data_IF_020981584654
#
_entry.id   IF_020981584654
#
_cell.length_a   1.000
_cell.length_b   1.000
_cell.length_c   1.000
_cell.angle_alpha   90.00
_cell.angle_beta   90.00
_cell.angle_gamma   90.00
#
_symmetry.space_group_name_H-M   'P 1'
#
loop_
_entity.id
_entity.type
_entity.pdbx_description
1 polymer ?
#
# COMPACT_ATOMS: atom_id res chain seq x y z
N UNK A 1 0.38 -24.30 15.19
CA UNK A 1 0.76 -23.46 16.59
C UNK A 1 2.11 -22.88 16.69
N UNK A 2 2.15 -22.13 17.11
CA UNK A 2 3.28 -20.62 17.51
C UNK A 2 3.41 -20.34 19.02
N UNK A 3 5.04 -19.72 19.23
CA UNK A 3 5.38 -19.42 20.48
C UNK A 3 6.22 -18.09 20.08
N UNK A 4 5.63 -17.12 21.27
CA UNK A 4 6.45 -16.11 21.10
C UNK A 4 7.04 -15.97 22.45
N UNK A 5 8.36 -15.52 22.02
CA UNK A 5 9.64 -15.35 23.52
C UNK A 5 9.85 -13.73 24.10
N UNK A 6 9.83 -13.60 25.24
CA UNK A 6 10.49 -12.18 25.14
C UNK A 6 10.72 -11.98 26.71
N UNK A 7 10.46 -11.05 27.42
CA UNK A 7 10.86 -10.41 28.71
C UNK A 7 10.01 -9.48 29.12
N UNK A 8 8.17 -9.90 29.27
CA UNK A 8 7.47 -8.67 29.51
C UNK A 8 7.74 -8.10 31.01
N UNK A 9 7.21 -7.02 30.79
CA UNK A 9 7.76 -6.38 32.30
C UNK A 9 8.80 -6.75 33.12
N UNK A 10 9.61 -6.93 32.58
CA UNK A 10 11.49 -7.32 33.39
C UNK A 10 11.56 -9.03 33.65
N UNK A 11 9.85 -9.24 33.63
CA UNK A 11 10.22 -11.02 33.48
C UNK A 11 10.76 -11.81 32.62
N UNK A 12 11.74 -12.33 33.43
CA UNK A 12 13.06 -13.32 32.22
C UNK A 12 12.08 -14.55 31.81
N UNK A 13 12.53 -14.52 30.38
CA UNK A 13 11.87 -16.20 29.69
C UNK A 13 10.72 -15.68 29.25
N UNK A 14 10.20 -15.20 29.28
CA UNK A 14 8.03 -15.51 29.10
C UNK A 14 8.21 -15.65 27.93
N UNK A 15 7.42 -17.10 27.58
CA UNK A 15 6.79 -17.86 26.10
C UNK A 15 5.26 -17.74 26.45
N UNK A 16 4.75 -17.42 25.52
CA UNK A 16 3.20 -17.25 25.43
C UNK A 16 3.08 -18.34 24.38
N UNK A 17 1.79 -18.77 23.84
CA UNK A 17 1.76 -19.81 22.45
C UNK A 17 0.26 -19.55 22.16
N UNK A 18 0.24 -19.72 20.66
CA UNK A 18 -1.22 -18.94 20.32
C UNK A 18 -1.25 -19.97 19.24
N UNK A 19 -1.76 -19.38 18.00
CA UNK A 19 -1.70 -19.89 16.38
C UNK A 19 -1.61 -18.42 15.61
N UNK A 20 -1.22 -18.56 14.46
CA UNK A 20 -1.60 -18.01 13.36
C UNK A 20 -2.55 -17.79 12.69
N UNK A 21 -3.46 -16.42 13.37
CA UNK A 21 -4.98 -15.96 12.45
C UNK A 21 -5.19 -15.78 11.27
N UNK A 22 -3.91 -14.86 11.12
CA UNK A 22 -4.01 -14.55 9.44
C UNK A 22 -2.40 -14.43 8.86
N UNK A 23 -2.43 -14.54 7.77
CA UNK A 23 -1.20 -14.75 7.18
C UNK A 23 -1.06 -13.29 5.73
N UNK A 24 -1.58 -12.45 5.82
CA UNK A 24 -2.20 -11.58 4.74
C UNK A 24 -2.40 -10.12 5.18
N UNK A 25 -2.44 -10.08 6.52
CA UNK A 25 -2.42 -8.71 7.14
C UNK A 25 -1.76 -7.15 5.89
N UNK A 26 -2.79 -6.49 5.86
CA UNK A 26 -1.60 -5.28 5.36
C UNK A 26 -1.76 -4.43 6.43
N UNK A 27 -0.41 -4.06 7.55
CA UNK A 27 -0.70 -2.52 8.68
C UNK A 27 0.42 -2.10 7.96
N UNK A 28 1.38 -2.19 7.07
CA UNK A 28 2.11 -1.03 6.85
C UNK A 28 2.66 -0.79 5.51
N UNK A 29 3.75 -0.05 4.81
CA UNK A 29 3.84 0.43 3.65
C UNK A 29 4.64 -0.44 2.93
N UNK A 30 4.83 -1.89 2.99
CA UNK A 30 5.60 -3.10 2.64
C UNK A 30 5.65 -4.58 3.08
N UNK A 31 4.45 -5.13 2.07
CA UNK A 31 4.64 -6.32 2.62
C UNK A 31 3.18 -7.13 3.34
N UNK A 32 2.97 -8.15 3.86
CA UNK A 32 1.81 -8.44 4.84
C UNK A 32 2.61 -9.30 6.21
N UNK A 33 1.78 -9.05 7.15
CA UNK A 33 2.17 -9.29 8.61
C UNK A 33 1.25 -10.65 8.84
N UNK A 34 1.77 -11.11 9.77
CA UNK A 34 0.60 -12.19 10.26
C UNK A 34 0.59 -11.78 11.65
N UNK A 35 -1.04 -12.21 11.69
CA UNK A 35 -1.83 -11.90 12.73
C UNK A 35 -1.98 -13.11 13.67
N UNK A 36 -1.93 -12.89 14.89
CA UNK A 36 -1.44 -14.05 15.77
C UNK A 36 -2.71 -13.57 17.10
N UNK A 37 -2.95 -14.88 18.17
CA UNK A 37 -3.61 -14.96 18.96
C UNK A 37 -2.81 -15.31 20.79
N UNK A 38 -1.46 -15.59 20.08
CA UNK A 38 -0.31 -15.92 21.16
C UNK A 38 -0.44 -14.04 22.29
N UNK A 39 -0.48 -14.05 23.24
CA UNK A 39 -0.61 -13.03 24.27
C UNK A 39 0.85 -12.31 24.04
N UNK A 40 0.82 -11.07 23.13
CA UNK A 40 1.56 -10.13 23.26
C UNK A 40 2.00 -8.83 23.94
N UNK A 41 3.03 -8.87 24.89
CA UNK A 41 2.47 -7.65 25.40
C UNK A 41 4.27 -6.57 25.33
N UNK A 42 4.22 -5.80 26.27
CA UNK A 42 5.64 -4.58 25.89
C UNK A 42 6.20 -5.84 26.66
N UNK A 43 7.64 -5.98 25.74
CA UNK A 43 9.41 -6.66 26.17
C UNK A 43 8.66 -7.94 25.37
N UNK A 44 8.04 -8.15 24.36
CA UNK A 44 7.88 -9.53 23.38
C UNK A 44 8.06 -8.82 22.23
N UNK A 45 8.42 -7.69 21.93
CA UNK A 45 8.72 -7.23 20.69
C UNK A 45 9.78 -6.88 20.56
N UNK A 46 10.44 -7.57 19.21
CA UNK A 46 11.86 -7.64 18.40
C UNK A 46 12.08 -8.71 18.89
N UNK A 47 11.31 -10.00 19.76
CA UNK A 47 11.43 -11.30 20.03
C UNK A 47 11.37 -12.31 18.92
N UNK A 48 11.12 -13.36 18.85
CA UNK A 48 10.96 -14.39 17.99
C UNK A 48 9.53 -15.20 17.82
N UNK A 49 8.88 -14.95 16.99
CA UNK A 49 7.88 -16.15 17.07
C UNK A 49 7.98 -17.84 16.03
N UNK A 50 8.21 -18.32 17.00
CA UNK A 50 8.69 -19.75 17.15
C UNK A 50 7.48 -20.61 16.21
N UNK A 51 7.48 -21.76 15.57
CA UNK A 51 6.70 -23.16 15.46
C UNK A 51 6.88 -24.12 16.18
N UNK A 52 6.48 -25.18 16.56
CA UNK A 52 6.83 -26.42 17.33
C UNK A 52 7.26 -27.17 17.46
N UNK A 53 8.73 -26.54 16.05
CA UNK A 53 9.98 -26.56 15.91
C UNK A 53 10.87 -26.35 16.23
N UNK A 54 10.31 -25.07 16.87
CA UNK A 54 11.67 -24.78 17.29
C UNK A 54 12.13 -23.46 16.15
N UNK A 55 11.77 -23.47 14.95
CA UNK A 55 11.70 -22.68 13.89
C UNK A 55 11.03 -21.30 13.61
N UNK A 56 12.40 -20.21 14.07
CA UNK A 56 11.51 -18.44 13.82
C UNK A 56 10.52 -18.48 12.44
N UNK A 57 9.35 -18.43 12.83
CA UNK A 57 8.49 -17.82 11.74
C UNK A 57 8.12 -16.67 11.27
N UNK A 58 8.42 -15.70 12.33
CA UNK A 58 8.08 -14.04 12.23
C UNK A 58 9.02 -13.33 13.60
N UNK A 59 8.93 -12.08 13.60
CA UNK A 59 9.40 -11.20 14.24
C UNK A 59 7.89 -10.41 14.99
N UNK A 60 8.08 -10.51 16.23
CA UNK A 60 6.76 -10.08 16.86
C UNK A 60 7.04 -8.45 16.95
N UNK A 61 6.30 -7.58 16.69
CA UNK A 61 6.38 -6.30 16.53
C UNK A 61 5.06 -5.17 17.35
N UNK A 62 4.20 -5.70 17.25
CA UNK A 62 2.79 -4.60 17.70
C UNK A 62 1.81 -5.78 17.88
N UNK A 63 1.17 -5.20 19.51
CA UNK A 63 -0.46 -5.68 19.71
C UNK A 63 -1.16 -4.22 20.00
N UNK A 64 -2.76 -4.57 19.29
CA UNK A 64 -3.65 -3.53 19.54
C UNK A 64 -3.78 -3.61 21.07
N UNK A 65 -3.41 -2.89 22.14
CA UNK A 65 -4.07 -2.73 23.41
C UNK A 65 -5.80 -2.70 23.34
N UNK A 66 -6.56 -3.03 24.45
CA UNK A 66 -7.70 -3.31 24.56
C UNK A 66 -8.27 -4.16 23.21
N UNK A 67 -7.72 -4.92 22.89
CA UNK A 67 -8.31 -6.19 21.89
C UNK A 67 -7.08 -7.84 21.97
N UNK A 68 -7.96 -8.75 22.73
CA UNK A 68 -7.21 -9.82 22.45
C UNK A 68 -7.41 -10.72 20.87
N UNK A 69 -6.26 -10.98 20.75
CA UNK A 69 -5.99 -11.60 19.28
C UNK A 69 -5.57 -10.91 18.36
N UNK A 70 -5.43 -9.75 18.60
CA UNK A 70 -5.36 -8.54 17.39
C UNK A 70 -3.56 -8.22 17.72
N UNK A 71 -2.73 -9.45 17.83
CA UNK A 71 -0.97 -9.04 17.60
C UNK A 71 -0.80 -9.62 16.56
N UNK A 72 0.74 -8.60 16.17
CA UNK A 72 1.55 -8.59 14.77
C UNK A 72 3.12 -9.31 15.01
N UNK A 73 3.27 -10.06 14.31
CA UNK A 73 4.56 -10.53 13.83
C UNK A 73 4.81 -10.44 11.95
N UNK A 74 5.97 -9.74 11.58
CA UNK A 74 6.59 -9.75 10.44
C UNK A 74 7.03 -10.67 10.92
N UNK A 75 6.87 -11.62 9.10
CA UNK A 75 7.22 -12.94 8.36
C UNK A 75 8.70 -12.91 8.10
N UNK A 76 9.23 -14.05 8.44
CA UNK A 76 11.05 -14.14 8.49
C UNK A 76 11.56 -14.08 7.50
N UNK A 77 10.77 -14.31 6.34
CA UNK A 77 10.84 -14.10 5.07
C UNK A 77 11.68 -12.73 4.58
N UNK A 78 10.88 -11.51 5.52
CA UNK A 78 11.07 -10.29 5.00
C UNK A 78 12.40 -9.91 5.80
N UNK A 79 12.74 -10.21 7.18
CA UNK A 79 13.19 -10.34 7.65
C UNK A 79 15.12 -11.27 7.08
N UNK A 80 15.18 -12.22 6.57
CA UNK A 80 15.92 -12.99 5.56
C UNK A 80 16.38 -12.01 4.31
N UNK A 81 15.37 -11.59 3.58
CA UNK A 81 15.84 -10.25 2.51
C UNK A 81 16.83 -8.92 3.48
N UNK A 82 16.40 -8.75 4.26
CA UNK A 82 16.75 -7.62 5.36
C UNK A 82 18.77 -7.71 5.71
N UNK A 83 18.49 -9.06 5.96
CA UNK A 83 19.72 -9.34 6.68
C UNK A 83 21.24 -8.86 5.90
N UNK A 84 21.07 -9.08 4.45
CA UNK A 84 22.38 -9.01 3.81
C UNK A 84 22.48 -7.04 4.53
N UNK A 85 21.95 -6.09 4.41
CA UNK A 85 21.73 -4.75 4.45
C UNK A 85 22.01 -4.23 6.17
N UNK A 86 21.19 -5.24 6.88
CA UNK A 86 21.52 -4.82 8.58
C UNK A 86 22.76 -5.26 8.61
N UNK A 87 23.70 -6.03 8.01
CA UNK A 87 25.32 -6.28 8.51
C UNK A 87 25.94 -5.51 8.20
N UNK A 88 25.41 -5.05 6.50
CA UNK A 88 26.10 -3.95 5.81
C UNK A 88 26.42 -2.19 6.38
N UNK A 89 25.04 -2.23 7.83
CA UNK A 89 24.64 -0.71 8.31
C UNK A 89 24.26 0.27 7.29
N UNK A 90 24.26 1.10 7.25
CA UNK A 90 23.39 2.26 6.65
C UNK A 90 21.66 1.96 6.34
N UNK A 91 21.46 3.63 5.52
CA UNK A 91 20.19 3.12 5.14
C UNK A 91 19.88 2.61 3.91
N UNK A 92 19.01 2.05 3.83
CA UNK A 92 18.64 1.04 2.42
C UNK A 92 17.44 1.80 2.05
N UNK A 93 18.02 2.24 0.53
CA UNK A 93 17.17 2.57 -0.39
C UNK A 93 16.21 1.46 -1.17
N UNK A 94 15.00 1.69 -0.69
CA UNK A 94 14.13 0.94 -1.44
C UNK A 94 13.67 1.17 -2.88
N UNK A 95 13.15 0.16 -3.93
CA UNK A 95 13.35 0.23 -5.14
C UNK A 95 11.76 0.89 -5.15
N UNK A 96 11.10 1.41 -6.33
CA UNK A 96 10.10 2.41 -6.46
C UNK A 96 10.43 2.38 -8.13
N UNK A 97 9.10 2.14 -9.03
CA UNK A 97 9.05 2.68 -10.22
C UNK A 97 7.67 3.65 -10.60
N UNK A 98 7.43 4.48 -9.32
CA UNK A 98 6.40 5.89 -9.43
C UNK A 98 5.16 5.22 -10.08
N UNK A 99 4.57 4.22 -9.35
CA UNK A 99 2.79 3.81 -9.47
C UNK A 99 2.11 3.94 -8.21
N UNK A 100 1.21 3.19 -8.68
CA UNK A 100 -0.05 3.17 -7.34
C UNK A 100 -1.06 2.12 -8.32
N UNK A 101 -1.18 1.18 -7.04
CA UNK A 101 -2.10 -0.05 -7.68
C UNK A 101 -2.49 -1.34 -6.68
N UNK A 102 -2.88 -1.94 -7.16
CA UNK A 102 -3.62 -2.84 -5.64
C UNK A 102 -3.76 -4.29 -6.23
N UNK A 103 -3.90 -5.28 -5.27
CA UNK A 103 -4.06 -6.74 -6.07
C UNK A 103 -5.07 -6.97 -6.93
N UNK A 104 -5.03 -7.24 -8.09
CA UNK A 104 -6.29 -7.39 -9.19
C UNK A 104 -6.81 -9.00 -8.65
N UNK A 105 -7.96 -8.62 -8.06
CA UNK A 105 -9.37 -10.14 -7.62
C UNK A 105 -9.76 -10.60 -8.71
N UNK A 106 -9.87 -11.74 -8.75
CA UNK A 106 -10.95 -12.20 -9.98
C UNK A 106 -12.08 -12.66 -9.06
N UNK A 107 -13.46 -11.85 -9.92
CA UNK A 107 -15.00 -11.84 -9.37
C UNK A 107 -14.94 -13.36 -9.40
N UNK A 108 -15.43 -14.11 -8.55
CA UNK A 108 -16.40 -15.27 -8.21
C UNK A 108 -15.03 -16.56 -7.82
N UNK A 109 -13.96 -16.31 -8.21
CA UNK A 109 -13.00 -17.45 -7.84
C UNK A 109 -12.66 -17.63 -5.96
N UNK A 110 -13.12 -17.42 -5.36
CA UNK A 110 -12.77 -17.26 -4.10
C UNK A 110 -11.47 -17.01 -3.76
N UNK A 111 -11.10 -16.15 -4.01
CA UNK A 111 -9.41 -15.91 -3.14
C UNK A 111 -8.45 -15.66 -4.50
N UNK A 112 -8.22 -16.17 -5.41
CA UNK A 112 -7.63 -16.04 -6.89
C UNK A 112 -7.50 -14.84 -7.13
N UNK A 113 -5.68 -14.24 -6.74
CA UNK A 113 -5.21 -12.97 -7.61
C UNK A 113 -4.74 -13.06 -8.74
N UNK A 114 -4.81 -12.12 -9.72
CA UNK A 114 -3.53 -12.13 -11.06
C UNK A 114 -3.13 -11.05 -10.79
N UNK A 115 -2.15 -10.79 -10.12
CA UNK A 115 -1.06 -9.72 -10.23
C UNK A 115 -1.77 -8.40 -9.46
N UNK A 116 -1.03 -7.27 -10.19
CA UNK A 116 -1.19 -5.76 -9.37
C UNK A 116 -1.77 -5.19 -10.41
N UNK A 117 -2.97 -4.56 -10.21
CA UNK A 117 -3.63 -3.62 -11.53
C UNK A 117 -2.96 -2.09 -11.34
N UNK A 118 -2.52 -1.25 -12.17
CA UNK A 118 -1.73 -0.32 -11.68
C UNK A 118 -3.47 1.03 -12.58
N UNK A 119 -3.25 1.58 -11.47
CA UNK A 119 -4.35 2.54 -10.88
C UNK A 119 -3.77 3.52 -11.18
N UNK A 120 -2.78 4.39 -11.19
CA UNK A 120 -1.91 5.74 -11.25
C UNK A 120 -0.42 5.55 -12.13
N UNK A 121 0.42 5.98 -12.77
CA UNK A 121 1.57 5.78 -13.18
C UNK A 121 1.93 7.17 -13.50
N UNK A 122 2.91 7.93 -12.44
CA UNK A 122 3.31 9.24 -12.79
C UNK A 122 4.14 10.04 -13.51
N UNK A 123 3.29 10.65 -14.40
CA UNK A 123 4.19 11.17 -15.91
C UNK A 123 5.39 11.06 -15.65
N UNK A 124 6.33 11.23 -16.38
CA UNK A 124 8.07 11.01 -16.69
C UNK A 124 8.28 10.06 -15.04
N UNK A 125 8.23 9.42 -14.79
CA UNK A 125 8.31 8.53 -13.90
C UNK A 125 8.73 7.09 -14.53
N UNK A 126 9.36 5.96 -14.01
CA UNK A 126 9.93 5.06 -14.45
C UNK A 126 9.32 4.38 -15.04
N UNK A 127 7.51 3.52 -14.94
CA UNK A 127 6.54 3.13 -15.37
C UNK A 127 6.57 3.72 -16.45
N UNK A 128 6.24 5.24 -16.45
CA UNK A 128 5.58 6.07 -17.43
C UNK A 128 7.04 5.88 -19.31
N UNK A 129 7.92 6.13 -18.60
CA UNK A 129 8.87 5.79 -19.25
C UNK A 129 9.01 4.44 -20.14
N UNK A 130 8.71 3.03 -19.26
CA UNK A 130 8.60 1.76 -19.63
C UNK A 130 7.62 1.71 -20.37
N UNK A 131 6.14 2.99 -20.53
CA UNK A 131 5.27 2.35 -21.48
C UNK A 131 4.29 1.51 -20.66
N UNK A 132 4.24 1.92 -18.95
CA UNK A 132 3.08 0.75 -18.45
C UNK A 132 2.40 1.96 -18.52
N UNK A 133 0.73 1.35 -18.29
CA UNK A 133 -0.37 2.58 -18.49
C UNK A 133 -1.26 2.01 -17.44
N UNK A 134 -2.14 2.86 -17.15
CA UNK A 134 -3.44 2.80 -16.53
C UNK A 134 -4.34 1.94 -16.56
N UNK A 135 -4.74 0.75 -15.82
CA UNK A 135 -5.49 -0.15 -16.05
C UNK A 135 -4.85 -1.86 -16.67
N UNK A 136 -3.41 -1.34 -16.42
CA UNK A 136 -2.24 -2.75 -17.20
C UNK A 136 -2.09 -3.22 -15.27
N UNK A 137 -1.63 -4.62 -15.73
CA UNK A 137 -1.96 -5.45 -14.64
C UNK A 137 -0.18 -6.25 -14.06
N UNK A 138 0.54 -5.75 -13.41
CA UNK A 138 1.76 -6.66 -13.04
C UNK A 138 1.75 -7.88 -12.72
N UNK A 139 2.31 -8.70 -13.59
CA UNK A 139 1.89 -10.25 -13.65
C UNK A 139 3.34 -10.95 -13.44
N UNK A 140 4.66 -10.49 -13.90
CA UNK A 140 6.09 -10.98 -13.13
C UNK A 140 7.03 -9.64 -12.92
N UNK A 141 8.06 -10.40 -12.00
CA UNK A 141 8.90 -9.62 -11.92
C UNK A 141 10.51 -10.13 -12.09
N UNK A 142 11.06 -10.14 -13.39
CA UNK A 142 11.93 -10.66 -13.80
C UNK A 142 11.62 -12.61 -13.96
N UNK A 143 10.75 -12.61 -14.57
CA UNK A 143 9.96 -14.11 -14.67
C UNK A 143 9.25 -14.57 -13.54
N UNK A 144 9.66 -14.14 -12.44
CA UNK A 144 8.89 -14.59 -10.78
C UNK A 144 7.80 -14.13 -11.31
N UNK A 145 6.26 -15.19 -11.00
CA UNK A 145 5.10 -14.42 -11.13
C UNK A 145 4.53 -14.01 -10.12
N UNK A 146 3.77 -13.05 -10.10
CA UNK A 146 3.44 -12.14 -9.27
C UNK A 146 1.56 -12.29 -9.28
N UNK A 147 0.91 -12.97 -8.03
CA UNK A 147 -0.31 -13.13 -7.91
C UNK A 147 -1.01 -11.33 -6.73
N UNK A 148 0.04 -10.72 -6.07
CA UNK A 148 -0.92 -10.03 -5.20
C UNK A 148 0.44 -9.01 -5.09
N UNK A 149 -0.37 -7.79 -4.64
CA UNK A 149 1.08 -6.27 -4.45
C UNK A 149 1.88 -7.02 -3.39
N UNK A 150 1.46 -8.35 -2.44
CA UNK A 150 2.52 -8.33 -1.62
C UNK A 150 3.54 -9.28 -2.65
N UNK A 151 3.81 -9.86 -3.26
CA UNK A 151 4.43 -10.80 -4.00
C UNK A 151 5.08 -9.78 -4.53
N UNK A 152 4.91 -8.69 -5.35
CA UNK A 152 5.28 -7.56 -6.33
C UNK A 152 6.57 -6.66 -5.06
N UNK A 153 5.88 -6.56 -3.68
CA UNK A 153 6.73 -5.78 -2.72
C UNK A 153 7.50 -6.71 -2.27
N UNK A 154 7.73 -7.98 -2.09
CA UNK A 154 8.66 -8.96 -1.74
C UNK A 154 9.53 -9.11 -3.00
N UNK A 155 9.25 -9.29 -3.82
CA UNK A 155 10.25 -9.14 -5.35
C UNK A 155 11.39 -8.19 -5.68
N UNK A 156 10.22 -6.66 -5.24
CA UNK A 156 11.41 -5.57 -5.17
C UNK A 156 11.89 -5.16 -4.10
N UNK A 157 11.85 -5.83 -2.81
CA UNK A 157 12.33 -6.05 -1.91
C UNK A 157 13.57 -6.55 -1.65
N UNK A 158 13.69 -7.36 -2.81
CA UNK A 158 14.98 -8.36 -3.19
C UNK A 158 16.23 -7.52 -4.64
N UNK A 159 15.43 -6.38 -4.78
CA UNK A 159 16.14 -5.87 -5.35
C UNK A 159 17.14 -4.24 -5.19
N UNK A 160 18.38 -4.04 -5.25
CA UNK A 160 18.32 -2.63 -4.94
C UNK A 160 17.40 -1.73 -5.94
N UNK A 161 17.75 0.16 -5.77
CA UNK A 161 17.63 0.93 -6.50
C UNK A 161 18.76 1.11 -7.12
N UNK A 162 18.30 1.99 -8.43
CA UNK A 162 19.38 2.34 -9.55
C UNK A 162 19.63 0.84 -10.63
N UNK A 163 19.01 0.25 -10.52
CA UNK A 163 18.71 -0.98 -11.84
C UNK A 163 17.85 -1.31 -12.32
N UNK A 164 18.05 -1.76 -13.67
CA UNK A 164 16.74 -2.17 -14.25
C UNK A 164 16.23 -3.58 -13.97
N UNK A 165 14.97 -3.63 -13.93
CA UNK A 165 13.96 -4.84 -13.71
C UNK A 165 13.11 -4.77 -15.12
N UNK A 166 12.80 -5.98 -15.38
CA UNK A 166 11.46 -6.53 -16.22
C UNK A 166 10.82 -6.92 -15.55
N UNK A 167 9.61 -6.41 -15.80
CA UNK A 167 7.88 -6.63 -15.58
C UNK A 167 7.16 -6.95 -16.48
N UNK A 168 6.66 -8.19 -16.53
CA UNK A 168 5.70 -8.83 -17.36
C UNK A 168 4.73 -7.97 -17.30
N UNK A 169 4.03 -7.32 -18.21
CA UNK A 169 2.22 -6.81 -18.02
C UNK A 169 1.47 -7.13 -18.58
N UNK A 170 0.28 -7.42 -17.94
CA UNK A 170 -0.80 -7.87 -19.18
C UNK A 170 -1.76 -7.08 -19.30
N UNK A 171 -2.01 -6.30 -20.47
CA UNK A 171 -2.98 -4.87 -20.96
C UNK A 171 -3.87 -5.38 -20.54
N UNK A 172 -4.59 -3.99 -21.00
CA UNK A 172 -6.24 -3.88 -21.11
C UNK A 172 -6.66 -5.02 -22.13
N UNK A 173 -6.24 -4.47 -22.91
CA UNK A 173 -6.53 -5.43 -23.88
C UNK A 173 -6.47 -6.94 -24.31
N UNK A 174 -5.92 -7.63 -23.01
CA UNK A 174 -5.14 -9.10 -22.90
C UNK A 174 -3.88 -9.38 -23.87
N UNK A 175 -3.33 -8.51 -24.27
CA UNK A 175 -1.76 -8.67 -24.47
C UNK A 175 -1.17 -8.76 -23.51
N UNK A 176 0.05 -9.94 -23.28
CA UNK A 176 0.95 -9.64 -22.59
C UNK A 176 2.57 -9.60 -22.86
N UNK A 177 3.31 -8.29 -22.73
CA UNK A 177 4.68 -7.96 -22.63
C UNK A 177 5.18 -7.82 -21.93
N UNK A 178 6.53 -7.52 -21.90
CA UNK A 178 7.61 -7.59 -21.12
C UNK A 178 8.17 -6.09 -20.99
N UNK A 179 8.23 -5.57 -19.83
CA UNK A 179 8.85 -3.89 -19.77
C UNK A 179 9.89 -4.02 -19.33
N UNK A 180 10.81 -3.80 -19.92
CA UNK A 180 12.16 -3.04 -19.14
C UNK A 180 11.92 -1.47 -18.28
N UNK A 181 12.27 -1.55 -17.11
CA UNK A 181 11.98 -0.59 -16.26
C UNK A 181 12.94 -0.23 -15.20
N UNK A 182 13.87 1.13 -15.05
CA UNK A 182 14.53 1.44 -13.66
C UNK A 182 13.83 1.15 -12.01
N UNK A 183 14.43 0.76 -11.89
CA UNK A 183 14.15 1.23 -10.28
C UNK A 183 14.87 2.36 -9.57
N UNK A 184 13.98 3.39 -9.62
CA UNK A 184 13.98 4.76 -8.83
C UNK A 184 13.87 4.25 -7.08
N UNK A 185 15.10 5.31 -6.80
CA UNK A 185 14.89 5.25 -5.17
C UNK A 185 13.48 5.64 -4.92
N UNK A 186 13.09 4.88 -4.07
CA UNK A 186 11.35 5.33 -3.16
C UNK A 186 11.62 6.90 -2.40
N UNK A 187 11.31 7.41 -2.52
CA UNK A 187 10.70 8.83 -2.12
C UNK A 187 10.42 8.22 -0.72
N UNK A 188 10.47 9.10 0.85
CA UNK A 188 9.59 8.93 1.88
C UNK A 188 8.16 9.39 1.77
N UNK A 189 7.38 10.11 0.61
CA UNK A 189 6.42 10.13 1.02
C UNK A 189 6.02 10.27 -0.60
N UNK A 190 5.61 9.22 -1.18
CA UNK A 190 5.56 9.21 -2.52
C UNK A 190 3.85 9.94 -3.26
N UNK A 191 3.36 9.80 -2.29
CA UNK A 191 2.03 10.68 -2.48
C UNK A 191 2.12 11.89 -2.64
N UNK A 192 3.01 12.44 -2.00
CA UNK A 192 3.16 14.32 -2.54
C UNK A 192 4.49 14.48 -3.33
N UNK A 193 4.73 13.34 -3.47
CA UNK A 193 6.44 13.31 -5.11
C UNK A 193 5.15 13.52 -6.11
N UNK A 194 4.12 12.59 -6.34
CA UNK A 194 2.59 12.77 -7.36
C UNK A 194 1.82 14.19 -6.99
N UNK A 195 2.00 14.50 -6.19
CA UNK A 195 1.34 16.08 -6.05
C UNK A 195 2.26 17.19 -6.94
N UNK A 196 3.41 16.60 -6.37
CA UNK A 196 4.65 17.86 -6.78
C UNK A 196 4.59 18.11 -8.39
N UNK A 197 4.51 16.78 -8.95
CA UNK A 197 4.97 16.39 -10.39
C UNK A 197 4.13 16.07 -11.31
N UNK A 198 2.09 15.91 -10.98
CA UNK A 198 1.39 15.91 -11.87
C UNK A 198 0.29 17.13 -11.10
N UNK A 199 -0.72 16.92 -11.77
CA UNK A 199 -1.80 17.75 -11.98
C UNK A 199 -2.41 17.89 -10.57
N UNK A 200 -3.33 18.39 -9.78
CA UNK A 200 -3.86 18.14 -8.65
C UNK A 200 -5.32 17.00 -9.07
N UNK A 201 -5.64 17.30 -10.39
CA UNK A 201 -6.66 16.87 -10.36
C UNK A 201 -6.40 15.08 -10.62
N UNK A 202 -5.13 14.71 -11.07
CA UNK A 202 -4.77 13.34 -11.37
C UNK A 202 -3.53 12.98 -9.85
N UNK A 203 -3.11 13.56 -8.86
CA UNK A 203 -2.82 13.01 -7.94
C UNK A 203 -3.56 12.95 -7.27
N UNK A 204 -4.97 13.33 -6.91
CA UNK A 204 -6.36 13.03 -6.04
C UNK A 204 -5.97 11.28 -6.09
N UNK A 205 -6.26 11.37 -7.25
CA UNK A 205 -6.41 9.76 -7.08
C UNK A 205 -5.69 8.37 -6.53
N UNK A 206 -4.95 8.68 -7.08
CA UNK A 206 -3.40 7.69 -6.10
C UNK A 206 -3.70 8.32 -4.19
N UNK A 207 -4.08 9.87 -4.17
CA UNK A 207 -3.89 10.13 -2.76
C UNK A 207 -5.42 9.77 -2.49
N UNK A 208 -6.64 10.08 -2.71
CA UNK A 208 -8.03 9.92 -1.70
C UNK A 208 -8.54 8.68 -2.64
N UNK A 209 -8.13 8.02 -3.68
CA UNK A 209 -8.71 6.98 -4.57
C UNK A 209 -10.46 7.65 -5.56
N UNK A 210 -9.98 9.03 -5.62
CA UNK A 210 -11.06 9.72 -6.72
C UNK A 210 -10.53 10.52 -7.75
N UNK A 211 -10.57 9.94 -8.90
CA UNK A 211 -10.07 11.00 -10.31
C UNK A 211 -11.07 11.91 -10.29
N UNK A 212 -10.85 13.22 -10.68
CA UNK A 212 -11.74 14.46 -10.88
C UNK A 212 -11.14 14.65 -12.09
N UNK A 213 -12.34 15.43 -12.60
CA UNK A 213 -12.20 16.55 -13.89
C UNK A 213 -12.99 17.74 -13.61
N UNK A 214 -12.23 19.01 -14.34
CA UNK A 214 -12.88 20.32 -13.90
C UNK A 214 -14.44 20.32 -14.82
N UNK A 215 -15.47 20.94 -14.07
CA UNK A 215 -16.49 21.29 -14.62
C UNK A 215 -16.76 22.16 -15.70
N UNK A 216 -15.95 22.98 -15.74
CA UNK A 216 -15.29 24.53 -16.64
C UNK A 216 -14.31 24.84 -16.09
N UNK A 217 -13.32 25.03 -17.36
CA UNK A 217 -12.08 26.07 -17.04
C UNK A 217 -12.35 27.38 -16.23
N UNK A 218 -13.32 27.94 -16.50
CA UNK A 218 -12.80 29.12 -15.33
C UNK A 218 -12.95 29.14 -14.15
N UNK A 219 -13.77 27.95 -13.32
CA UNK A 219 -13.85 27.42 -11.97
C UNK A 219 -13.22 26.60 -11.85
N UNK A 220 -11.64 27.24 -11.35
CA UNK A 220 -10.74 25.94 -10.58
C UNK A 220 -11.25 25.31 -9.31
N UNK A 221 -12.28 25.57 -8.88
CA UNK A 221 -12.64 24.96 -7.45
C UNK A 221 -13.29 23.72 -7.56
N UNK A 222 -13.89 23.69 -9.01
CA UNK A 222 -15.66 22.80 -9.17
C UNK A 222 -15.14 21.55 -10.21
N UNK A 223 -15.17 20.31 -9.53
CA UNK A 223 -14.65 19.06 -10.27
C UNK A 223 -15.95 18.35 -10.18
N UNK A 224 -15.58 17.39 -10.98
CA UNK A 224 -17.17 16.11 -11.14
C UNK A 224 -15.83 14.72 -10.64
N UNK A 225 -16.41 13.65 -10.16
CA UNK A 225 -15.36 12.54 -10.37
C UNK A 225 -15.82 11.70 -11.41
N UNK A 226 -14.62 11.07 -11.99
CA UNK A 226 -15.14 10.53 -12.71
C UNK A 226 -15.09 9.18 -12.44
N UNK A 227 -13.84 8.68 -11.79
CA UNK A 227 -13.78 7.10 -11.73
C UNK A 227 -13.54 7.01 -10.07
N UNK A 228 -14.20 6.24 -9.09
CA UNK A 228 -13.48 5.76 -7.81
C UNK A 228 -12.93 4.41 -7.53
N UNK A 229 -11.72 4.59 -6.64
CA UNK A 229 -10.82 3.07 -5.81
C UNK A 229 -11.99 2.83 -5.27
N UNK A 230 -12.40 1.12 -5.28
CA UNK A 230 -13.31 0.48 -4.16
C UNK A 230 -12.40 0.46 -2.98
N UNK A 231 -12.84 0.64 -2.05
CA UNK A 231 -12.71 0.72 -0.67
C UNK A 231 -11.24 1.73 -0.59
N UNK A 232 -11.35 2.79 -1.21
CA UNK A 232 -10.60 4.12 -1.04
C UNK A 232 -11.46 4.78 0.17
N UNK A 233 -10.35 6.19 0.95
CA UNK A 233 -10.95 7.01 1.38
C UNK A 233 -12.29 7.68 0.64
N UNK A 234 -12.19 7.79 -0.44
CA UNK A 234 -13.49 8.18 -1.04
C UNK A 234 -14.73 7.61 -1.75
N UNK A 235 -14.59 5.94 -1.88
CA UNK A 235 -15.06 5.41 -1.45
C UNK A 235 -16.06 4.95 -0.08
N UNK A 236 -14.95 4.77 1.09
CA UNK A 236 -16.15 4.97 2.22
C UNK A 236 -16.27 5.86 2.95
N UNK A 237 -16.39 7.55 2.45
CA UNK A 237 -16.57 8.02 2.57
C UNK A 237 -17.84 8.62 1.44
N UNK A 238 -18.45 7.43 0.74
CA UNK A 238 -19.28 6.59 0.15
C UNK A 238 -19.58 7.92 -1.15
N UNK A 239 -18.32 8.61 -1.41
CA UNK A 239 -18.67 9.07 -3.17
C UNK A 239 -18.87 8.31 -4.26
N UNK A 240 -19.53 8.85 -5.50
CA UNK A 240 -20.22 7.58 -6.48
C UNK A 240 -19.43 8.80 -7.68
N UNK A 241 -19.15 8.37 -8.59
CA UNK A 241 -18.61 8.47 -10.12
C UNK A 241 -20.14 9.67 -10.10
N UNK A 242 -19.85 10.62 -10.95
CA UNK A 242 -20.50 11.22 -11.63
C UNK A 242 -21.04 13.13 -10.44
N UNK A 243 -20.22 12.96 -8.57
CA UNK A 243 -20.59 13.13 -7.64
C UNK A 243 -19.84 14.64 -8.05
N UNK A 244 -20.51 16.07 -8.26
CA UNK A 244 -20.61 17.35 -8.35
C UNK A 244 -19.31 17.61 -6.87
N UNK A 245 -17.77 17.86 -6.74
CA UNK A 245 -17.72 18.43 -5.61
C UNK A 245 -16.82 20.02 -5.79
N UNK A 246 -16.75 20.68 -4.77
CA UNK A 246 -16.03 21.87 -4.42
C UNK A 246 -14.93 21.41 -3.84
N UNK A 247 -13.51 22.22 -4.23
CA UNK A 247 -12.55 22.01 -3.39
C UNK A 247 -12.37 23.44 -2.44
N UNK A 248 -12.71 23.14 -1.37
CA UNK A 248 -12.25 24.84 -0.97
C UNK A 248 -11.06 24.91 0.05
N UNK A 249 -10.41 23.78 0.01
CA UNK A 249 -8.45 23.47 0.50
C UNK A 249 -8.35 22.57 0.75
N UNK A 250 -6.56 21.92 0.38
CA UNK A 250 -5.86 21.04 0.73
C UNK A 250 -4.64 21.52 1.41
N UNK A 251 -4.12 20.99 2.13
CA UNK A 251 -2.87 20.56 3.06
C UNK A 251 -2.31 19.97 3.18
N UNK A 252 -1.15 20.40 3.22
CA UNK A 252 -0.04 18.56 3.04
C UNK A 252 0.75 18.96 4.54
N UNK A 253 0.97 18.01 5.12
CA UNK A 253 2.21 17.60 6.28
C UNK A 253 2.71 16.81 6.28
N UNK A 254 4.32 17.45 4.97
CA UNK A 254 5.21 15.58 4.96
C UNK A 254 5.85 15.53 6.35
N UNK A 255 5.58 15.91 7.27
CA UNK A 255 5.97 15.63 8.72
C UNK A 255 5.19 14.39 9.40
N UNK A 256 4.01 14.67 9.04
CA UNK A 256 2.59 13.57 9.74
C UNK A 256 2.40 13.03 8.52
N UNK A 257 3.33 12.70 7.58
CA UNK A 257 2.68 11.87 6.19
C UNK A 257 1.67 11.91 6.09
N UNK A 258 1.03 13.08 5.84
CA UNK A 258 -0.55 13.25 5.46
C UNK A 258 -0.94 14.02 4.88
N UNK A 259 -1.86 13.89 3.60
CA UNK A 259 -2.73 14.68 3.20
C UNK A 259 -3.95 15.25 3.76
N UNK A 260 -4.53 16.74 4.04
CA UNK A 260 -5.65 16.73 4.52
C UNK A 260 -6.12 17.86 3.15
N UNK A 261 -7.93 17.14 2.54
CA UNK A 261 -8.55 17.77 1.94
C UNK A 261 -9.66 18.36 2.68
N UNK A 262 -10.43 19.42 2.11
CA UNK A 262 -11.89 20.29 2.65
C UNK A 262 -12.38 20.44 1.12
N UNK A 263 -13.41 19.75 1.22
CA UNK A 263 -14.72 20.06 -0.37
C UNK A 263 -16.02 20.14 0.63
N UNK A 264 -16.63 20.35 -0.27
CA UNK A 264 -18.28 20.70 -0.25
C UNK A 264 -18.24 19.91 -1.78
N UNK A 265 -19.27 19.08 -0.99
CA UNK A 265 -20.48 17.94 -2.04
C UNK A 265 -22.23 17.85 -1.53
N UNK A 266 -22.00 17.95 -3.09
CA UNK A 266 -23.69 17.40 -2.56
C UNK A 266 -24.00 16.12 -3.29
N UNK A 267 -24.07 15.64 -2.27
CA UNK A 267 -24.26 14.12 -2.30
C UNK A 267 -25.79 13.21 -2.77
N UNK A 268 -25.58 12.08 -3.81
CA UNK A 268 -27.22 11.86 -3.97
C UNK A 268 -27.48 10.43 -3.77
N UNK A 269 -26.82 10.11 -2.58
CA UNK A 269 -27.45 8.63 -1.49
C UNK A 269 -28.65 9.24 -0.96
N UNK A 270 -29.93 8.85 -1.42
CA UNK A 270 -31.32 9.17 -0.65
C UNK A 270 -31.83 10.63 -0.16
N UNK A 271 -31.18 11.51 -1.10
CA UNK A 271 -31.50 12.94 -0.42
C UNK A 271 -30.18 13.63 -1.02
N UNK A 272 -30.76 14.82 -0.70
CA UNK A 272 -29.55 16.34 -1.20
C UNK A 272 -28.99 16.41 -0.10
N UNK A 273 -27.87 15.72 0.11
CA UNK A 273 -27.10 16.47 1.39
C UNK A 273 -25.91 17.50 1.31
N UNK A 274 -26.18 18.54 1.26
CA UNK A 274 -25.16 20.02 1.02
C UNK A 274 -24.56 19.76 2.10
N UNK A 275 -22.89 19.19 1.94
CA UNK A 275 -21.90 18.94 3.31
C UNK A 275 -20.99 19.42 2.85
N UNK A 276 -20.28 20.51 3.75
CA UNK A 276 -18.65 20.45 3.31
C UNK A 276 -18.16 19.47 4.47
N UNK A 277 -17.44 18.38 3.87
CA UNK A 277 -16.51 17.45 4.13
C UNK A 277 -14.87 17.89 4.84
N UNK A 278 -14.31 17.36 5.57
CA UNK A 278 -12.79 17.14 5.66
C UNK A 278 -12.41 15.90 5.99
N UNK A 279 -11.42 15.40 5.34
CA UNK A 279 -10.65 13.86 5.87
C UNK A 279 -9.10 13.68 5.44
N UNK A 280 -9.08 13.13 5.31
CA UNK A 280 -6.82 12.62 5.29
C UNK A 280 -6.92 11.79 4.54
N UNK A 281 -5.53 11.61 3.96
CA UNK A 281 -5.18 10.01 3.65
C UNK A 281 -3.28 10.31 3.48
N UNK A 282 -2.74 9.56 3.94
CA UNK A 282 -1.75 8.87 4.23
C UNK A 282 -0.63 9.10 3.06
N UNK A 283 0.32 9.79 3.03
CA UNK A 283 1.18 10.15 1.53
C UNK A 283 2.16 9.65 1.66
N UNK A 284 2.30 7.95 2.79
CA UNK A 284 2.93 6.19 1.96
C UNK A 284 1.54 5.86 2.77
N UNK A 285 2.01 4.64 1.81
CA UNK A 285 0.84 3.16 1.86
C UNK A 285 1.96 1.91 1.31
N UNK A 286 1.25 0.77 1.48
CA UNK A 286 1.48 -0.05 1.04
C UNK A 286 0.98 -0.02 -0.97
N UNK A 287 0.25 0.42 -1.35
CA UNK A 287 0.03 0.79 -2.64
C UNK A 287 0.79 1.51 -3.94
N UNK A 288 1.64 2.22 -3.07
CA UNK A 288 2.97 3.05 -3.61
C UNK A 288 3.99 2.35 -3.57
N UNK A 289 4.30 1.86 -5.48
CA UNK A 289 5.15 0.79 -5.55
C UNK A 289 6.31 1.80 -7.00
#
# INVERSE_FOLDING_TARGET
KVYAIGSPLGLEKTLTSGIISSTDRQLFTAGTVFQVDAAINSGNSGGPLIDEKGKVQAVVFAGVQNFQGLNFAIPVEYLKNELPFLFNGGEREHPWVASYGKTKRLPGSGAKNEGVTVFYVLPGGSADRAGIKEDDVVISVNGEKINSLADLQIAFMKQPSGIITKLGILSSDGTESEKIVYLEKRPSSPGYEFFKRDSLENSFYPMFGMKMVRVSPSNKKKYSIVKIIKGSVADETGFSENDPIELLGIDFSPEKEAAYIKLYAKKRKNGYLDVSLGFSAGLDSPYYF
#
